data_IF_384512441359
#
_entry.id   IF_384512441359
#
_cell.length_a   1.000
_cell.length_b   1.000
_cell.length_c   1.000
_cell.angle_alpha   90.00
_cell.angle_beta   90.00
_cell.angle_gamma   90.00
#
_symmetry.space_group_name_H-M   'P 1'
#
loop_
_entity.id
_entity.type
_entity.pdbx_description
1 polymer ?
#
# COMPACT_ATOMS: atom_id res chain seq x y z
N UNK A 1 -33.58 -3.00 60.88
CA UNK A 1 -33.03 -1.48 60.19
C UNK A 1 -32.82 -2.11 58.66
N UNK A 2 -33.78 -1.66 57.87
CA UNK A 2 -33.21 -2.01 55.74
C UNK A 2 -32.46 -1.16 55.61
N UNK A 3 -31.41 -1.82 55.09
CA UNK A 3 -30.52 -0.78 54.30
C UNK A 3 -30.48 -0.50 53.19
N UNK A 4 -31.47 0.81 52.65
CA UNK A 4 -31.22 0.56 51.39
C UNK A 4 -29.92 0.92 50.46
N UNK A 5 -29.82 0.24 49.30
CA UNK A 5 -28.35 0.24 48.41
C UNK A 5 -28.72 1.26 47.59
N UNK A 6 -28.23 2.64 47.16
CA UNK A 6 -28.38 3.36 46.24
C UNK A 6 -27.39 2.67 45.00
N UNK A 7 -27.51 1.77 43.75
CA UNK A 7 -26.94 1.34 42.57
C UNK A 7 -26.50 3.07 41.93
N UNK A 8 -25.50 3.86 42.18
CA UNK A 8 -24.85 4.96 41.38
C UNK A 8 -24.80 4.55 39.72
N UNK A 9 -25.80 5.05 38.70
CA UNK A 9 -25.84 4.82 37.69
C UNK A 9 -24.12 6.16 37.26
N UNK A 10 -23.06 4.88 37.10
CA UNK A 10 -22.33 5.81 36.25
C UNK A 10 -22.70 6.34 35.02
N UNK A 11 -21.79 7.74 34.42
CA UNK A 11 -22.48 8.33 33.55
C UNK A 11 -21.58 7.94 32.56
N UNK A 12 -21.91 7.06 31.33
CA UNK A 12 -21.56 6.67 30.03
C UNK A 12 -20.58 7.77 29.68
N UNK A 13 -18.93 7.07 29.58
CA UNK A 13 -18.01 8.20 29.15
C UNK A 13 -18.56 8.62 27.55
N UNK A 14 -17.84 9.84 26.88
CA UNK A 14 -17.79 9.77 25.79
C UNK A 14 -17.46 8.81 24.83
N UNK A 15 -18.61 8.44 24.20
CA UNK A 15 -18.18 7.50 22.84
C UNK A 15 -17.14 8.28 22.05
N UNK A 16 -15.81 7.53 22.42
CA UNK A 16 -14.97 7.64 21.56
C UNK A 16 -15.37 8.09 19.81
N UNK A 17 -14.99 9.33 19.25
CA UNK A 17 -15.46 9.53 17.93
C UNK A 17 -14.36 9.01 16.91
N UNK A 18 -15.84 8.11 16.08
CA UNK A 18 -14.52 7.10 15.17
C UNK A 18 -14.36 8.09 14.44
N UNK A 19 -12.81 7.35 13.96
CA UNK A 19 -12.52 7.99 12.71
C UNK A 19 -12.73 7.61 11.29
N UNK A 20 -13.26 8.31 10.69
CA UNK A 20 -14.06 7.92 9.35
C UNK A 20 -12.60 7.79 8.37
N UNK A 21 -11.99 6.69 8.26
CA UNK A 21 -10.77 6.74 6.72
C UNK A 21 -11.33 6.54 5.70
N UNK A 22 -10.72 7.59 4.76
CA UNK A 22 -11.17 6.86 3.07
C UNK A 22 -9.89 6.55 2.31
N UNK A 23 -9.83 6.19 1.38
CA UNK A 23 -8.93 5.83 0.45
C UNK A 23 -9.14 6.51 -0.83
N UNK A 24 -8.37 7.83 -1.91
CA UNK A 24 -9.48 8.42 -2.75
C UNK A 24 -8.18 7.96 -4.27
N UNK A 25 -8.65 7.51 -4.95
CA UNK A 25 -7.80 7.04 -6.35
C UNK A 25 -7.55 8.77 -6.77
N UNK A 26 -5.97 9.21 -6.82
CA UNK A 26 -5.85 10.28 -7.17
C UNK A 26 -4.85 10.75 -8.07
N UNK A 27 -4.05 9.28 -8.84
CA UNK A 27 -3.37 9.60 -9.84
C UNK A 27 -3.03 7.96 -10.45
N UNK A 28 -3.45 7.86 -11.58
CA UNK A 28 -3.00 6.76 -12.25
C UNK A 28 -1.87 7.09 -13.57
N UNK A 29 -0.55 6.24 -13.44
CA UNK A 29 0.25 6.66 -14.43
C UNK A 29 1.02 5.78 -15.24
N UNK A 30 1.25 5.67 -16.03
CA UNK A 30 1.81 4.31 -17.51
C UNK A 30 2.72 4.33 -18.02
N UNK A 31 3.68 3.81 -17.70
CA UNK A 31 4.98 3.51 -18.08
C UNK A 31 5.24 2.24 -19.02
N UNK A 32 6.03 2.95 -20.44
CA UNK A 32 6.54 1.37 -20.51
C UNK A 32 7.92 0.85 -19.48
N UNK A 33 7.59 -0.70 -19.43
CA UNK A 33 8.69 -1.17 -18.70
C UNK A 33 10.10 -1.28 -19.10
N UNK A 34 10.58 -1.41 -20.07
CA UNK A 34 11.63 -1.24 -20.64
C UNK A 34 12.44 0.20 -20.58
N UNK A 35 11.44 1.00 -20.33
CA UNK A 35 11.95 2.68 -20.41
C UNK A 35 12.78 3.17 -19.26
N UNK A 36 13.30 2.05 -17.90
CA UNK A 36 13.46 2.29 -16.53
C UNK A 36 13.57 2.92 -15.75
N UNK A 37 12.17 3.10 -15.92
CA UNK A 37 11.28 4.68 -15.06
C UNK A 37 11.20 4.52 -13.53
N UNK A 38 11.68 5.07 -12.84
CA UNK A 38 12.08 5.19 -11.30
C UNK A 38 10.56 6.21 -10.67
N UNK A 39 9.55 5.12 -10.74
CA UNK A 39 8.23 6.00 -10.87
C UNK A 39 7.76 5.74 -8.88
N UNK A 40 7.98 7.48 -8.74
CA UNK A 40 7.47 7.51 -6.83
C UNK A 40 5.80 8.13 -7.19
N UNK A 41 5.38 7.86 -6.93
CA UNK A 41 3.84 8.44 -6.56
C UNK A 41 3.70 10.05 -6.51
N UNK A 42 3.31 10.88 -6.51
CA UNK A 42 3.19 12.47 -6.47
C UNK A 42 3.25 12.31 -4.85
N UNK A 43 3.16 13.94 -4.30
CA UNK A 43 2.97 14.16 -2.85
C UNK A 43 1.92 13.80 -2.16
N UNK A 44 1.75 13.09 -1.15
CA UNK A 44 0.65 12.74 -0.24
C UNK A 44 0.30 11.43 -0.93
N UNK A 45 0.41 10.36 -1.65
CA UNK A 45 -0.08 9.58 -2.44
C UNK A 45 0.88 8.21 -1.92
N UNK A 46 0.57 7.04 -1.87
CA UNK A 46 0.59 6.02 -2.14
C UNK A 46 0.32 5.01 -2.92
N UNK A 47 1.03 4.09 -3.08
CA UNK A 47 0.76 3.02 -3.83
C UNK A 47 -1.06 2.31 -3.68
N UNK A 48 -1.85 2.24 -4.51
CA UNK A 48 -2.84 1.05 -4.40
C UNK A 48 -2.75 0.21 -5.04
N UNK A 49 -2.34 0.10 -6.50
CA UNK A 49 -2.53 -0.66 -7.66
C UNK A 49 -1.29 -0.76 -8.37
N UNK A 50 -1.38 -1.82 -9.56
CA UNK A 50 -0.74 -2.02 -10.10
C UNK A 50 -1.63 -2.76 -11.48
N UNK A 51 -1.37 -2.67 -12.74
CA UNK A 51 -1.53 -3.14 -13.87
C UNK A 51 -0.36 -3.58 -15.10
N UNK A 52 -0.42 -4.63 -15.10
CA UNK A 52 0.62 -4.93 -16.18
C UNK A 52 -0.50 -5.71 -17.34
N UNK A 53 0.29 -4.97 -18.82
CA UNK A 53 -0.15 -5.49 -19.97
C UNK A 53 1.23 -5.84 -20.79
N UNK A 54 0.90 -7.35 -21.59
CA UNK A 54 1.98 -7.34 -22.02
C UNK A 54 3.56 -8.11 -22.05
N UNK A 55 4.56 -8.34 -22.28
CA UNK A 55 5.60 -8.49 -22.29
C UNK A 55 6.82 -7.61 -21.74
N UNK A 56 7.68 -7.70 -21.61
CA UNK A 56 8.76 -6.32 -21.38
C UNK A 56 9.07 -5.31 -21.90
N UNK A 57 8.20 -5.16 -23.39
CA UNK A 57 8.15 -4.11 -23.71
C UNK A 57 6.44 -3.92 -23.36
N UNK A 58 5.42 -4.68 -22.98
CA UNK A 58 4.32 -3.75 -22.29
C UNK A 58 4.38 -2.90 -21.06
N UNK A 59 2.98 -1.90 -20.67
CA UNK A 59 2.60 -1.07 -20.43
C UNK A 59 2.56 -1.28 -18.96
N UNK A 60 3.08 -0.75 -18.02
CA UNK A 60 2.52 -0.86 -16.53
C UNK A 60 1.92 0.71 -16.01
N UNK A 61 0.83 0.22 -15.65
CA UNK A 61 -0.03 0.95 -14.51
C UNK A 61 0.34 1.06 -13.35
N UNK A 62 0.40 1.95 -12.99
CA UNK A 62 0.07 2.44 -11.23
C UNK A 62 -0.63 3.19 -10.70
N UNK A 63 -1.56 3.13 -9.86
CA UNK A 63 -2.57 3.94 -9.15
C UNK A 63 -1.71 4.09 -7.56
N UNK A 64 -2.28 5.62 -7.59
CA UNK A 64 -1.51 6.12 -6.49
C UNK A 64 -2.82 7.02 -6.21
N UNK A 65 -3.03 6.84 -4.48
CA UNK A 65 -4.25 7.03 -4.08
C UNK A 65 -3.66 8.00 -2.25
N UNK A 66 -4.97 9.34 -2.30
CA UNK A 66 -4.86 9.84 -1.22
C UNK A 66 -5.42 9.03 0.40
N UNK A 67 -5.14 9.08 1.46
CA UNK A 67 -5.48 8.20 2.10
C UNK A 67 -5.88 9.58 3.25
N UNK A 68 -6.97 9.42 3.99
CA UNK A 68 -8.00 10.88 4.46
C UNK A 68 -8.60 10.48 5.90
N UNK A 69 -8.00 10.76 6.65
CA UNK A 69 -8.94 10.39 8.24
C UNK A 69 -9.44 11.89 8.59
N UNK A 70 -10.66 11.17 8.59
CA UNK A 70 -11.98 12.62 8.84
C UNK A 70 -11.91 13.33 7.92
N UNK A 71 -11.50 13.08 7.06
CA UNK A 71 -11.59 14.23 5.64
C UNK A 71 -10.07 14.69 5.24
N UNK A 72 -9.20 14.74 6.37
CA UNK A 72 -8.09 15.16 6.27
C UNK A 72 -7.15 14.48 5.96
N UNK A 73 -6.04 15.05 4.85
CA UNK A 73 -4.91 13.78 4.06
C UNK A 73 -3.85 13.48 5.41
N UNK A 74 -3.43 12.43 5.07
CA UNK A 74 -2.23 11.74 5.81
C UNK A 74 -0.96 12.70 5.21
N UNK A 75 0.15 12.73 5.80
CA UNK A 75 1.29 12.95 5.60
C UNK A 75 2.01 11.77 5.23
N UNK A 76 2.65 11.51 4.15
CA UNK A 76 3.41 10.75 3.46
C UNK A 76 4.86 11.02 3.50
N UNK A 77 5.77 10.64 4.22
CA UNK A 77 7.49 10.61 4.09
C UNK A 77 7.65 9.87 3.18
N UNK A 78 8.72 10.16 2.30
CA UNK A 78 9.12 8.83 0.92
C UNK A 78 10.36 9.14 1.57
N UNK A 79 10.81 7.63 1.72
CA UNK A 79 12.00 6.77 2.21
C UNK A 79 12.82 6.69 0.92
N UNK A 80 14.03 6.32 1.19
CA UNK A 80 14.92 5.97 0.58
C UNK A 80 14.71 4.32 -0.25
N UNK A 81 15.12 4.14 -1.44
CA UNK A 81 15.00 3.01 -2.12
C UNK A 81 15.63 1.75 -1.86
N UNK A 82 15.28 1.01 -1.59
CA UNK A 82 15.36 -0.32 -1.45
C UNK A 82 17.01 -1.27 -2.29
N UNK A 83 17.11 -2.01 -1.58
CA UNK A 83 18.20 -2.40 -2.18
C UNK A 83 17.72 -3.44 -3.60
N UNK A 84 18.26 -3.62 -5.13
CA UNK A 84 18.07 -4.07 -6.71
C UNK A 84 17.88 -5.56 -5.84
N UNK A 85 16.87 -6.28 -6.42
CA UNK A 85 16.52 -7.58 -6.61
C UNK A 85 16.37 -7.92 -8.17
N UNK A 86 17.07 -9.15 -8.49
CA UNK A 86 16.49 -9.46 -9.74
C UNK A 86 15.52 -9.77 -9.91
N UNK A 87 14.56 -9.40 -11.19
CA UNK A 87 13.23 -9.65 -11.47
C UNK A 87 12.71 -11.09 -11.09
N UNK A 88 13.42 -11.94 -11.49
CA UNK A 88 12.97 -13.31 -11.90
C UNK A 88 12.64 -13.98 -10.62
N UNK A 89 13.41 -13.84 -9.81
CA UNK A 89 12.70 -14.39 -7.82
C UNK A 89 13.02 -13.42 -7.05
N UNK A 90 12.19 -12.23 -7.03
CA UNK A 90 11.97 -10.98 -6.17
C UNK A 90 10.51 -11.05 -5.58
N UNK A 91 11.05 -10.60 -3.72
CA UNK A 91 10.09 -11.02 -3.01
C UNK A 91 10.42 -9.71 -2.16
N UNK A 92 10.04 -8.85 -2.56
CA UNK A 92 9.66 -7.49 -1.07
C UNK A 92 8.53 -7.42 -0.43
N UNK A 93 8.40 -6.66 0.95
CA UNK A 93 7.80 -6.59 2.14
C UNK A 93 8.23 -5.20 2.38
N UNK A 94 7.33 -4.30 2.25
CA UNK A 94 7.67 -2.42 3.06
C UNK A 94 8.08 -3.34 4.74
N UNK A 95 9.21 -2.64 5.29
CA UNK A 95 9.37 -2.55 6.98
C UNK A 95 8.03 -2.46 7.66
N UNK A 96 8.26 -2.53 9.12
CA UNK A 96 7.16 -2.44 9.60
C UNK A 96 6.68 -0.98 9.64
N UNK A 97 5.19 -0.66 9.45
CA UNK A 97 4.47 0.52 9.71
C UNK A 97 4.95 1.24 8.38
N UNK A 98 5.64 0.50 6.94
CA UNK A 98 5.68 1.61 5.88
C UNK A 98 4.97 0.70 4.81
N UNK A 99 4.52 1.64 3.59
CA UNK A 99 3.49 1.55 2.57
C UNK A 99 4.62 1.65 1.63
N UNK A 100 4.18 1.13 0.41
CA UNK A 100 4.68 1.38 -1.09
C UNK A 100 4.17 2.82 -1.45
N UNK A 101 5.38 3.66 -1.64
CA UNK A 101 5.53 5.03 -2.30
C UNK A 101 5.44 5.09 -3.94
N UNK A 102 7.07 3.22 -4.37
CA UNK A 102 7.81 3.49 -5.48
C UNK A 102 8.26 2.64 -6.37
N UNK A 103 8.25 2.24 -7.13
CA UNK A 103 8.77 1.22 -7.76
C UNK A 103 9.94 1.55 -9.24
N UNK A 104 10.90 1.23 -8.93
CA UNK A 104 11.55 1.57 -10.30
C UNK A 104 12.20 -0.14 -10.63
N UNK A 105 11.93 0.17 -11.95
CA UNK A 105 12.74 -1.29 -12.87
C UNK A 105 13.32 -0.92 -13.67
N UNK A 106 14.27 -1.68 -14.06
CA UNK A 106 15.58 -1.57 -15.37
C UNK A 106 15.48 -2.82 -15.97
N UNK A 107 15.12 -2.98 -16.89
CA UNK A 107 15.99 -4.16 -18.26
C UNK A 107 15.05 -4.76 -18.49
N UNK A 108 15.04 -6.10 -18.80
CA UNK A 108 13.84 -7.43 -19.60
C UNK A 108 13.79 -8.49 -18.23
N UNK A 109 13.24 -9.40 -17.94
CA UNK A 109 13.21 -10.23 -17.21
C UNK A 109 14.90 -10.47 -15.88
N UNK A 110 15.96 -10.11 -16.47
CA UNK A 110 17.09 -9.93 -15.92
C UNK A 110 16.95 -8.50 -15.06
N UNK A 111 16.28 -8.17 -15.48
CA UNK A 111 16.16 -6.26 -14.52
C UNK A 111 16.71 -6.76 -12.92
N UNK A 112 16.81 -5.19 -12.49
CA UNK A 112 16.72 -5.22 -11.12
C UNK A 112 15.59 -3.81 -10.67
N UNK A 113 14.72 -4.44 -9.92
CA UNK A 113 13.47 -3.90 -9.27
C UNK A 113 14.24 -3.39 -8.27
N UNK A 114 13.61 -2.41 -7.64
CA UNK A 114 13.80 -1.90 -6.49
C UNK A 114 11.77 -0.76 -6.24
N UNK A 115 11.85 -1.23 -5.24
CA UNK A 115 10.84 -0.19 -4.26
C UNK A 115 11.16 1.00 -3.49
N UNK A 116 9.93 1.81 -3.03
CA UNK A 116 10.51 2.85 -2.22
C UNK A 116 9.26 2.74 -1.72
N UNK A 117 9.94 2.02 0.32
CA UNK A 117 8.88 2.68 0.92
C UNK A 117 8.65 4.22 1.14
N UNK A 118 7.73 4.21 1.90
CA UNK A 118 7.53 5.71 2.98
C UNK A 118 6.63 5.04 4.33
N UNK A 119 6.27 6.50 5.11
CA UNK A 119 5.53 6.19 6.18
C UNK A 119 4.30 6.99 6.18
N UNK A 120 3.60 7.43 7.18
CA UNK A 120 2.23 8.17 7.07
C UNK A 120 1.81 8.61 8.69
N UNK A 121 1.89 9.79 8.71
CA UNK A 121 1.31 10.36 9.72
C UNK A 121 0.01 11.03 9.54
N UNK A 122 -0.52 11.33 10.65
CA UNK A 122 -2.06 12.30 10.18
C UNK A 122 -1.72 12.86 12.14
N UNK A 123 -1.84 13.92 11.66
CA UNK A 123 -1.49 15.66 13.03
C UNK A 123 -0.27 15.14 13.84
N UNK A 124 0.86 15.10 13.25
CA UNK A 124 1.83 14.04 13.84
C UNK A 124 1.77 12.84 14.76
N UNK A 125 0.97 11.90 14.24
CA UNK A 125 0.70 10.81 14.77
C UNK A 125 1.12 9.74 13.94
N UNK A 126 1.67 8.55 14.00
CA UNK A 126 2.00 7.61 13.43
C UNK A 126 1.08 7.37 13.06
N UNK A 127 0.43 6.49 11.50
CA UNK A 127 -0.08 5.81 11.04
C UNK A 127 0.49 4.15 10.88
N UNK A 128 -0.87 2.96 11.48
CA UNK A 128 -0.07 1.88 11.81
C UNK A 128 -0.17 0.74 10.68
N UNK A 129 0.28 0.01 10.02
CA UNK A 129 -0.06 -0.87 8.93
C UNK A 129 -0.28 -2.36 9.35
N UNK A 130 -1.12 -2.86 9.44
CA UNK A 130 -1.14 -4.71 10.30
C UNK A 130 -2.36 -5.08 9.31
N UNK A 131 -2.24 -6.26 9.62
CA UNK A 131 -3.19 -7.41 8.89
C UNK A 131 -2.92 -7.60 7.34
N UNK A 132 -2.00 -8.03 7.22
CA UNK A 132 -1.46 -8.35 5.88
C UNK A 132 -1.89 -9.42 5.22
N UNK A 133 -2.41 -9.08 4.10
CA UNK A 133 -3.13 -10.50 2.96
C UNK A 133 -2.26 -10.24 1.55
N UNK A 134 -1.78 -11.32 1.32
CA UNK A 134 -1.49 -11.79 -0.17
C UNK A 134 -2.45 -11.93 -1.08
N UNK A 135 -2.49 -11.52 -1.89
CA UNK A 135 -3.54 -11.63 -3.36
C UNK A 135 -2.82 -13.14 -4.07
N UNK A 136 -3.78 -13.87 -4.63
CA UNK A 136 -3.43 -15.03 -5.64
C UNK A 136 -2.79 -14.74 -6.52
N UNK A 137 -2.04 -15.65 -6.64
CA UNK A 137 -0.87 -15.81 -8.03
C UNK A 137 -1.79 -15.07 -9.51
N UNK A 138 -0.97 -14.17 -10.04
CA UNK A 138 -1.37 -13.74 -11.18
C UNK A 138 -0.62 -13.57 -12.46
N UNK A 139 -0.82 -13.98 -13.78
CA UNK A 139 0.25 -13.91 -14.70
C UNK A 139 0.65 -12.67 -15.18
N UNK A 140 2.10 -12.32 -14.96
CA UNK A 140 2.64 -11.34 -14.92
C UNK A 140 2.55 -10.13 -16.44
N UNK A 141 2.09 -11.29 -17.69
CA UNK A 141 1.98 -10.59 -18.54
C UNK A 141 0.68 -10.10 -19.24
N UNK A 142 -0.32 -10.75 -18.14
CA UNK A 142 -1.57 -9.87 -18.40
C UNK A 142 -2.83 -9.80 -16.79
N UNK A 143 -2.72 -8.69 -15.96
CA UNK A 143 -2.69 -8.73 -14.83
C UNK A 143 -3.27 -7.02 -14.27
N UNK A 144 -3.98 -7.13 -13.60
CA UNK A 144 -4.47 -5.95 -12.47
C UNK A 144 -4.64 -6.17 -11.02
N UNK A 145 -4.06 -5.86 -10.23
CA UNK A 145 -4.21 -6.06 -9.19
C UNK A 145 -4.28 -4.50 -8.14
N UNK A 146 -5.92 -4.44 -7.58
CA UNK A 146 -5.76 -3.18 -6.71
C UNK A 146 -6.15 -3.38 -5.33
N UNK A 147 -6.00 -2.41 -4.16
CA UNK A 147 -6.14 -2.82 -2.69
C UNK A 147 -7.86 -2.56 -2.55
N UNK A 148 -8.28 -3.25 -1.72
CA UNK A 148 -9.61 -2.96 -1.54
C UNK A 148 -9.64 -1.70 -0.28
N UNK A 149 -9.86 -0.69 -1.10
CA UNK A 149 -10.28 0.45 -0.23
C UNK A 149 -11.26 0.70 0.71
N UNK A 150 -12.13 0.04 0.27
CA UNK A 150 -13.61 0.01 1.58
C UNK A 150 -13.24 -1.17 2.89
N UNK A 151 -12.25 -1.92 2.57
CA UNK A 151 -11.02 -2.41 3.35
C UNK A 151 -9.84 -1.84 4.14
N UNK A 152 -9.85 -0.40 3.81
CA UNK A 152 -8.82 0.31 4.26
C UNK A 152 -7.02 -0.46 3.61
N UNK A 153 -7.11 -1.19 2.85
CA UNK A 153 -6.09 -1.52 2.15
C UNK A 153 -4.95 -0.54 1.69
N UNK A 154 -4.01 -0.98 1.60
CA UNK A 154 -3.20 -0.06 0.69
C UNK A 154 -1.57 -1.14 0.27
N UNK A 155 -1.16 -0.93 -0.98
CA UNK A 155 -0.14 -1.97 -1.09
C UNK A 155 1.60 -1.81 -0.42
N UNK A 156 1.77 -2.83 -0.28
CA UNK A 156 3.07 -2.89 1.12
C UNK A 156 4.11 -3.77 0.42
N UNK A 157 3.73 -4.96 -0.56
CA UNK A 157 4.63 -6.06 -1.09
C UNK A 157 4.26 -6.07 -2.48
N UNK A 158 5.30 -7.07 -3.01
CA UNK A 158 4.84 -8.03 -3.95
C UNK A 158 6.28 -9.08 -3.79
N UNK A 159 5.84 -10.36 -4.53
CA UNK A 159 6.43 -11.02 -4.82
C UNK A 159 6.27 -11.15 -6.72
N UNK A 160 7.68 -11.62 -6.92
CA UNK A 160 7.09 -12.06 -9.04
C UNK A 160 8.30 -13.35 -8.57
N UNK A 161 7.63 -14.17 -9.35
CA UNK A 161 8.34 -15.47 -9.68
C UNK A 161 8.46 -15.70 -11.18
N UNK A 162 9.20 -16.07 -12.07
CA UNK A 162 9.62 -16.38 -13.52
C UNK A 162 10.03 -15.79 -14.00
N UNK A 163 10.42 -16.51 -15.83
CA UNK A 163 10.12 -15.67 -16.61
C UNK A 163 8.97 -15.04 -17.50
N UNK A 164 8.58 -14.32 -18.72
CA UNK A 164 7.23 -13.27 -18.73
C UNK A 164 6.20 -14.07 -18.54
N UNK A 165 6.54 -15.60 -18.21
CA UNK A 165 4.83 -16.03 -17.56
C UNK A 165 4.74 -16.54 -16.11
N UNK A 166 5.79 -15.93 -15.78
CA UNK A 166 5.94 -15.92 -14.22
C UNK A 166 4.16 -15.46 -13.61
N UNK A 167 4.37 -15.57 -12.11
CA UNK A 167 3.75 -15.38 -11.08
C UNK A 167 3.75 -13.95 -10.17
N UNK A 168 3.12 -13.23 -10.52
CA UNK A 168 2.75 -11.77 -9.63
C UNK A 168 2.16 -11.94 -8.29
N UNK A 169 2.29 -11.66 -7.18
CA UNK A 169 1.71 -11.52 -5.68
C UNK A 169 1.98 -10.41 -5.84
N UNK A 170 0.51 -9.32 -4.80
CA UNK A 170 0.81 -8.37 -4.18
C UNK A 170 0.44 -8.39 -3.01
N UNK A 171 0.91 -7.85 -2.11
CA UNK A 171 0.82 -7.65 -0.16
C UNK A 171 -0.41 -6.52 -0.19
N UNK A 172 -1.38 -6.28 0.50
CA UNK A 172 -1.99 -5.60 0.86
C UNK A 172 -2.11 -5.24 2.55
N UNK A 173 -2.12 -4.70 3.01
CA UNK A 173 -1.84 -4.19 4.44
C UNK A 173 -3.25 -3.47 5.31
N UNK A 174 -3.58 -3.27 5.97
CA UNK A 174 -4.76 -2.70 6.35
C UNK A 174 -4.69 -1.10 7.30
N UNK A 175 -4.97 0.02 7.27
CA UNK A 175 -4.62 1.22 8.10
C UNK A 175 -5.26 0.98 9.23
N UNK A 176 -4.18 1.13 10.36
CA UNK A 176 -4.81 2.16 11.85
C UNK A 176 -4.33 3.34 12.25
N UNK A 177 -4.70 3.77 13.20
CA UNK A 177 -4.62 4.92 13.84
C UNK A 177 -3.82 4.92 15.14
N UNK A 178 -4.24 3.04 15.21
CA UNK A 178 -3.82 2.95 16.95
C UNK A 178 -3.21 1.61 16.78
N UNK A 179 -1.92 1.17 17.13
CA UNK A 179 -1.21 -0.81 17.14
C UNK A 179 -1.54 -1.07 18.18
#
# INVERSE_FOLDING_TARGET
MAGVVLAGLLPAGPAAASVTLTIRLATTSTFKESAGVDFTCPWNQVLTGRAHKGDENGYTTYYCSRVLFNGEEAQVTVGDWSLGQREDYSTYQAPWNHVLVGRWHTGDEKGITRYRPGTMTWRGRQVYIDMHTWTGPMRESSHASHADVDQRQIMTGRIHSGNENGDTKYQYGKIFLYG
#
